data_IF_249213369954
#
_entry.id   IF_249213369954
#
_cell.length_a   1.000
_cell.length_b   1.000
_cell.length_c   1.000
_cell.angle_alpha   90.00
_cell.angle_beta   90.00
_cell.angle_gamma   90.00
#
_symmetry.space_group_name_H-M   'P 1'
#
loop_
_entity.id
_entity.type
_entity.pdbx_description
1 polymer ?
#
# COMPACT_ATOMS: atom_id res chain seq x y z
N UNK A 1 -19.27 -0.63 2.72
CA UNK A 1 -19.34 -2.09 3.10
C UNK A 1 -18.22 -2.74 3.48
N UNK A 2 -17.53 -4.46 2.80
CA UNK A 2 -16.43 -5.14 3.45
C UNK A 2 -15.61 -5.20 1.88
N UNK A 3 -14.23 -4.95 2.69
CA UNK A 3 -12.95 -4.91 1.43
C UNK A 3 -12.81 -6.47 1.94
N UNK A 4 -13.66 -7.28 0.64
CA UNK A 4 -13.57 -8.73 0.37
C UNK A 4 -14.44 -9.48 -0.28
N UNK A 5 -13.92 -9.92 -1.15
CA UNK A 5 -14.85 -10.94 -2.01
C UNK A 5 -15.74 -11.96 -1.42
N UNK A 6 -16.95 -12.15 -1.82
CA UNK A 6 -18.39 -13.16 -1.45
C UNK A 6 -17.64 -13.99 -2.33
N UNK A 7 -17.45 -15.48 -2.01
CA UNK A 7 -17.71 -16.58 -2.85
C UNK A 7 -18.85 -17.24 -3.49
N UNK A 8 -19.65 -16.36 -2.79
CA UNK A 8 -21.35 -17.03 -3.26
C UNK A 8 -21.80 -16.05 -4.70
N UNK A 9 -20.97 -15.26 -4.95
CA UNK A 9 -21.22 -13.98 -5.92
C UNK A 9 -20.34 -14.30 -7.23
N UNK A 10 -21.39 -13.79 -8.05
CA UNK A 10 -20.56 -13.42 -9.77
C UNK A 10 -19.16 -12.70 -9.35
N UNK A 11 -18.13 -13.23 -10.13
CA UNK A 11 -16.85 -12.75 -9.65
C UNK A 11 -16.82 -10.85 -10.38
N UNK A 12 -17.63 -10.69 -11.27
CA UNK A 12 -17.56 -9.70 -11.94
C UNK A 12 -18.43 -8.49 -10.78
N UNK A 13 -19.52 -9.05 -10.52
CA UNK A 13 -20.36 -8.18 -9.64
C UNK A 13 -19.42 -7.83 -8.32
N UNK A 14 -18.51 -8.63 -7.88
CA UNK A 14 -17.98 -8.40 -6.88
C UNK A 14 -17.35 -7.42 -6.78
N UNK A 15 -16.12 -7.44 -8.00
CA UNK A 15 -15.00 -6.73 -8.22
C UNK A 15 -15.72 -5.57 -7.91
N UNK A 16 -16.85 -5.44 -9.41
CA UNK A 16 -17.33 -4.06 -9.66
C UNK A 16 -18.15 -3.24 -8.33
N UNK A 17 -18.44 -3.88 -7.08
CA UNK A 17 -19.18 -3.47 -5.79
C UNK A 17 -17.79 -3.04 -4.88
N UNK A 18 -16.99 -3.92 -5.28
CA UNK A 18 -15.36 -3.23 -4.21
C UNK A 18 -14.85 -1.97 -5.00
N UNK A 19 -14.69 -1.78 -6.11
CA UNK A 19 -14.30 -0.69 -6.82
C UNK A 19 -15.28 0.56 -6.52
N UNK A 20 -16.07 0.62 -6.76
CA UNK A 20 -17.17 1.32 -6.26
C UNK A 20 -17.58 1.69 -4.81
N UNK A 21 -17.42 0.95 -3.79
CA UNK A 21 -17.16 1.00 -2.62
C UNK A 21 -16.27 1.92 -2.47
N UNK A 22 -14.77 1.01 -2.51
CA UNK A 22 -13.45 1.68 -2.16
C UNK A 22 -12.66 3.43 -3.28
N UNK A 23 -14.03 3.62 -4.13
CA UNK A 23 -13.82 4.71 -5.19
C UNK A 23 -14.88 5.62 -4.67
N UNK A 24 -15.64 5.38 -3.75
CA UNK A 24 -17.09 6.37 -2.85
C UNK A 24 -16.34 6.62 -1.63
N UNK A 25 -15.41 5.73 -0.92
CA UNK A 25 -14.67 5.79 0.03
C UNK A 25 -13.51 7.03 -0.08
N UNK A 26 -13.04 6.83 -1.39
CA UNK A 26 -11.71 7.97 -1.82
C UNK A 26 -12.24 8.98 -2.08
N UNK A 27 -12.94 9.41 -2.56
CA UNK A 27 -13.81 10.51 -2.53
C UNK A 27 -14.00 11.36 -1.27
N UNK A 28 -14.66 10.50 -0.68
CA UNK A 28 -15.29 11.22 0.93
C UNK A 28 -14.09 11.43 1.73
N UNK A 29 -12.87 10.91 1.58
CA UNK A 29 -11.73 10.85 2.35
C UNK A 29 -11.25 12.29 0.96
N UNK A 30 -11.26 12.60 -0.20
CA UNK A 30 -10.36 13.81 -0.69
C UNK A 30 -11.59 14.95 -0.03
N UNK A 31 -12.82 15.10 -0.12
CA UNK A 31 -13.66 16.12 0.66
C UNK A 31 -13.01 16.07 1.84
N UNK A 32 -13.01 15.28 2.66
CA UNK A 32 -12.67 15.90 4.42
C UNK A 32 -10.87 16.08 4.23
N UNK A 33 -9.96 15.92 2.96
CA UNK A 33 -8.62 16.24 2.71
C UNK A 33 -8.53 17.96 2.76
N UNK A 34 -9.63 18.69 2.40
CA UNK A 34 -10.14 19.92 2.23
C UNK A 34 -9.94 20.79 4.06
N UNK A 35 -10.44 19.93 4.37
CA UNK A 35 -10.19 20.59 6.04
C UNK A 35 -9.25 19.98 7.09
N UNK A 36 -9.07 18.78 6.64
CA UNK A 36 -7.65 17.74 7.53
C UNK A 36 -7.27 16.85 6.69
N UNK A 37 -6.40 17.67 5.86
CA UNK A 37 -5.50 17.47 4.79
C UNK A 37 -4.74 16.29 4.63
N UNK A 38 -3.73 16.07 6.21
CA UNK A 38 -3.06 14.44 6.54
C UNK A 38 -3.95 13.03 6.49
N UNK A 39 -5.01 13.14 7.23
CA UNK A 39 -6.20 12.46 7.61
C UNK A 39 -6.75 12.09 6.32
N UNK A 40 -7.44 13.43 5.83
CA UNK A 40 -8.07 13.03 4.22
C UNK A 40 -7.19 12.25 3.40
N UNK A 41 -5.92 12.88 3.43
CA UNK A 41 -5.25 12.02 2.33
C UNK A 41 -4.10 10.97 2.45
N UNK A 42 -4.47 10.76 3.82
CA UNK A 42 -3.83 9.40 4.48
C UNK A 42 -4.45 8.11 3.86
N UNK A 43 -5.94 8.08 4.21
CA UNK A 43 -6.82 7.38 3.89
C UNK A 43 -7.44 7.10 2.80
N UNK A 44 -7.55 8.32 1.79
CA UNK A 44 -7.68 8.42 0.03
C UNK A 44 -6.59 7.74 -0.57
N UNK A 45 -4.93 7.71 0.27
CA UNK A 45 -4.02 6.68 -0.40
C UNK A 45 -4.68 5.88 -0.11
N UNK A 46 -4.78 5.06 1.29
CA UNK A 46 -4.77 3.59 1.18
C UNK A 46 -6.40 2.99 0.89
N UNK A 47 -7.57 3.45 -0.07
CA UNK A 47 -7.89 3.35 -0.94
C UNK A 47 -7.58 3.40 -2.36
N UNK A 48 -6.84 4.19 -3.31
CA UNK A 48 -6.39 3.76 -4.11
C UNK A 48 -4.90 2.95 -4.16
N UNK A 49 -4.74 2.56 -2.81
CA UNK A 49 -4.00 1.29 -3.15
C UNK A 49 -4.86 0.20 -2.74
N UNK A 50 -6.01 0.00 -2.57
CA UNK A 50 -7.13 -1.04 -2.05
C UNK A 50 -7.86 -1.33 -3.54
N UNK A 51 -7.97 -0.08 -4.01
CA UNK A 51 -8.46 -0.36 -5.56
C UNK A 51 -7.28 -1.17 -6.68
N UNK A 52 -6.17 -0.33 -6.91
CA UNK A 52 -4.99 -0.79 -7.36
C UNK A 52 -4.46 -2.54 -7.13
N UNK A 53 -4.57 -2.71 -5.96
CA UNK A 53 -4.56 -3.98 -5.54
C UNK A 53 -5.68 -4.88 -5.58
N UNK A 54 -7.18 -4.71 -5.91
CA UNK A 54 -8.12 -5.45 -6.62
C UNK A 54 -7.78 -5.90 -7.81
N UNK A 55 -7.49 -4.46 -8.64
CA UNK A 55 -7.30 -4.68 -10.33
C UNK A 55 -6.00 -5.35 -10.99
N UNK A 56 -4.97 -5.55 -9.93
CA UNK A 56 -4.11 -6.37 -10.16
C UNK A 56 -4.35 -8.09 -9.81
N UNK A 57 -5.14 -7.97 -8.79
CA UNK A 57 -5.66 -9.84 -8.79
C UNK A 57 -6.65 -10.21 -9.62
N UNK A 58 -7.57 -9.16 -10.44
CA UNK A 58 -8.10 -9.79 -11.20
C UNK A 58 -7.70 -9.35 -12.83
N UNK A 59 -6.79 -9.29 -13.06
CA UNK A 59 -6.05 -8.61 -14.22
C UNK A 59 -5.67 -9.72 -15.47
N UNK A 60 -5.72 -10.72 -14.86
CA UNK A 60 -5.83 -11.85 -16.01
C UNK A 60 -7.26 -12.13 -16.63
N UNK A 61 -8.17 -11.80 -16.28
CA UNK A 61 -9.79 -11.78 -16.36
C UNK A 61 -10.25 -10.69 -17.55
N UNK A 62 -9.72 -9.84 -17.02
CA UNK A 62 -9.91 -8.40 -18.14
C UNK A 62 -8.69 -7.33 -17.77
N UNK A 63 -7.54 -7.93 -18.78
CA UNK A 63 -6.13 -7.34 -19.21
C UNK A 63 -5.84 -5.94 -19.20
N UNK A 64 -6.80 -5.19 -20.65
CA UNK A 64 -6.94 -4.22 -21.46
C UNK A 64 -7.54 -2.93 -20.10
N UNK A 65 -8.79 -3.56 -19.42
CA UNK A 65 -9.71 -2.61 -18.53
C UNK A 65 -8.30 -2.45 -16.79
N UNK A 66 -7.95 -3.63 -16.59
CA UNK A 66 -7.35 -3.77 -15.46
C UNK A 66 -5.74 -2.79 -15.62
N UNK A 67 -5.50 -2.75 -16.90
CA UNK A 67 -4.36 -2.01 -16.43
C UNK A 67 -4.58 -0.54 -16.60
N UNK A 68 -5.53 -0.32 -17.55
CA UNK A 68 -5.35 1.18 -17.98
C UNK A 68 -6.12 1.94 -16.53
N UNK A 69 -7.10 0.93 -15.81
CA UNK A 69 -7.70 2.09 -14.23
C UNK A 69 -6.58 1.87 -13.33
N UNK A 70 -5.75 0.40 -13.34
CA UNK A 70 -4.60 0.34 -12.36
C UNK A 70 -3.65 1.76 -12.77
N UNK A 71 -3.26 2.14 -14.11
CA UNK A 71 -2.36 3.34 -14.19
C UNK A 71 -3.41 4.91 -13.95
N UNK A 72 -4.61 5.07 -14.51
CA UNK A 72 -5.44 5.90 -13.71
C UNK A 72 -5.38 6.09 -11.96
N UNK A 73 -5.44 5.14 -11.83
CA UNK A 73 -5.32 5.47 -9.95
C UNK A 73 -3.57 5.76 -9.59
N UNK A 74 -3.02 5.41 -10.20
CA UNK A 74 -1.20 5.37 -10.13
C UNK A 74 -1.20 6.61 -10.60
N UNK A 75 -1.69 7.47 -11.35
CA UNK A 75 -1.39 8.96 -11.45
C UNK A 75 -2.22 9.90 -10.29
N UNK A 76 -3.55 9.32 -9.81
CA UNK A 76 -4.21 9.93 -8.43
C UNK A 76 -3.64 9.67 -7.43
N UNK A 77 -2.88 8.18 -7.51
CA UNK A 77 -1.68 8.51 -5.98
C UNK A 77 -0.69 9.49 -6.21
N UNK A 78 -0.10 9.68 -7.33
CA UNK A 78 0.67 10.55 -7.40
C UNK A 78 0.40 12.10 -7.21
N UNK A 79 -0.29 12.43 -7.66
CA UNK A 79 -0.77 13.69 -7.59
C UNK A 79 -0.96 14.19 -6.12
N UNK A 80 -1.10 13.25 -4.91
CA UNK A 80 -1.66 13.10 -3.97
C UNK A 80 -0.08 13.08 -3.07
N UNK A 81 1.13 13.15 -3.30
CA UNK A 81 2.12 12.54 -2.90
C UNK A 81 2.99 13.10 -2.10
N UNK A 82 3.29 14.57 -2.51
CA UNK A 82 4.20 15.25 -1.89
C UNK A 82 3.56 15.54 -0.42
N UNK A 83 2.15 15.96 -0.48
CA UNK A 83 1.54 16.27 0.85
C UNK A 83 1.74 15.35 2.15
N UNK A 84 1.82 14.05 1.80
CA UNK A 84 2.15 12.74 2.49
C UNK A 84 3.39 12.40 3.02
N UNK A 85 4.48 12.90 1.94
CA UNK A 85 5.45 12.23 2.28
C UNK A 85 6.16 13.73 3.17
N UNK A 86 5.14 14.69 3.28
CA UNK A 86 5.95 16.13 4.59
C UNK A 86 5.57 15.23 5.79
N UNK A 87 4.30 14.46 5.93
CA UNK A 87 3.90 14.32 7.47
C UNK A 87 4.89 12.68 7.07
N UNK A 88 5.10 12.26 6.68
CA UNK A 88 5.81 11.05 7.09
C UNK A 88 7.57 11.02 7.68
N UNK A 89 7.82 12.19 7.03
CA UNK A 89 9.18 13.49 7.54
C UNK A 89 9.20 13.35 8.93
N UNK A 90 8.37 14.25 9.17
CA UNK A 90 7.79 14.11 10.40
C UNK A 90 7.49 13.20 11.67
N UNK A 91 6.79 12.32 11.16
CA UNK A 91 6.85 10.87 12.11
C UNK A 91 8.33 9.73 12.17
N UNK A 92 9.14 10.82 10.62
CA UNK A 92 9.99 9.67 11.15
C UNK A 92 10.91 10.58 12.42
N UNK A 93 10.85 11.59 12.52
CA UNK A 93 11.89 12.87 13.17
C UNK A 93 11.26 11.97 14.80
N UNK A 94 9.98 12.17 14.83
CA UNK A 94 9.60 11.81 15.93
C UNK A 94 9.83 10.36 16.46
N UNK A 95 9.91 9.18 15.41
CA UNK A 95 10.30 7.71 15.76
C UNK A 95 12.29 8.04 16.17
N UNK A 96 12.74 8.60 15.72
CA UNK A 96 13.97 8.59 15.96
C UNK A 96 14.27 9.51 17.58
N UNK A 97 13.15 10.52 17.69
CA UNK A 97 13.36 10.77 19.15
C UNK A 97 13.18 9.52 20.19
N UNK A 98 12.50 8.74 19.65
CA UNK A 98 11.60 8.38 20.98
C UNK A 98 12.66 6.92 20.71
N UNK A 99 13.07 6.64 19.63
CA UNK A 99 14.18 5.16 19.66
C UNK A 99 15.61 5.82 20.27
N UNK A 100 16.05 6.74 20.43
CA UNK A 100 17.62 7.42 20.76
C UNK A 100 17.87 8.61 21.67
N UNK A 101 16.31 8.35 22.73
CA UNK A 101 15.92 9.49 23.94
C UNK A 101 17.52 10.10 24.45
N UNK A 102 18.76 9.21 24.83
CA UNK A 102 20.32 9.96 25.39
C UNK A 102 20.67 11.05 24.11
N UNK A 103 20.60 10.00 22.90
CA UNK A 103 21.36 10.74 21.96
C UNK A 103 20.70 12.04 21.45
N UNK A 104 19.23 12.64 21.83
CA UNK A 104 18.17 13.69 21.24
C UNK A 104 17.49 14.70 22.71
N UNK A 105 18.36 14.02 24.01
CA UNK A 105 17.74 14.86 24.92
C UNK A 105 18.29 15.97 25.12
N UNK A 106 18.88 16.88 24.76
CA UNK A 106 19.51 18.29 24.14
C UNK A 106 18.74 18.95 22.94
N UNK A 107 17.78 18.43 22.52
CA UNK A 107 17.05 18.87 21.55
C UNK A 107 17.44 19.03 19.85
N UNK A 108 18.52 18.36 20.25
CA UNK A 108 18.98 18.54 18.55
C UNK A 108 18.78 17.60 17.50
N UNK A 109 17.28 17.76 17.57
CA UNK A 109 16.19 16.81 16.41
C UNK A 109 14.98 17.91 16.46
N UNK A 110 14.91 19.03 17.70
CA UNK A 110 13.99 19.95 16.88
C UNK A 110 13.88 21.22 15.52
N UNK A 111 14.87 21.81 15.54
CA UNK A 111 15.27 22.26 14.44
C UNK A 111 14.86 21.98 12.99
N UNK A 112 15.15 20.35 13.38
CA UNK A 112 15.23 19.61 11.98
C UNK A 112 13.41 19.52 11.86
N UNK A 113 12.95 19.26 12.89
CA UNK A 113 11.26 19.06 12.85
C UNK A 113 10.58 20.21 12.73
N UNK A 114 11.04 21.15 13.52
CA UNK A 114 10.23 22.78 12.98
C UNK A 114 10.10 22.80 11.93
N UNK A 115 11.52 23.07 10.80
CA UNK A 115 11.57 23.38 9.32
C UNK A 115 10.48 22.21 8.30
N UNK A 116 10.60 21.32 8.86
CA UNK A 116 9.81 19.96 8.44
C UNK A 116 8.32 20.94 8.22
N UNK A 117 7.76 20.79 9.70
CA UNK A 117 6.80 21.24 9.74
C UNK A 117 6.14 22.53 9.13
N UNK A 118 7.31 23.37 8.79
CA UNK A 118 6.74 24.81 7.95
C UNK A 118 6.77 24.40 6.36
N UNK A 119 7.41 23.28 5.83
CA UNK A 119 7.25 22.92 4.71
C UNK A 119 6.19 22.34 4.50
N UNK A 120 5.63 22.07 5.60
CA UNK A 120 4.34 20.76 5.69
C UNK A 120 3.28 21.91 4.97
N UNK A 121 2.89 22.84 6.03
CA UNK A 121 2.40 23.97 6.63
C UNK A 121 2.21 24.34 5.02
N UNK A 122 3.25 24.70 4.57
CA UNK A 122 3.26 25.39 3.00
C UNK A 122 2.54 24.49 1.93
N UNK A 123 2.58 23.16 1.92
CA UNK A 123 2.17 22.24 0.96
C UNK A 123 0.56 22.12 1.24
N UNK A 124 0.07 21.96 2.65
CA UNK A 124 -1.46 22.07 2.96
C UNK A 124 -1.80 23.31 2.63
N UNK A 125 -1.30 24.53 2.55
CA UNK A 125 -1.83 25.92 2.65
C UNK A 125 -2.05 26.21 1.34
N UNK A 126 -1.46 26.03 0.47
CA UNK A 126 -0.67 26.24 -1.21
C UNK A 126 -1.82 26.04 -1.89
N UNK A 127 -2.27 26.40 -3.31
CA UNK A 127 -3.27 26.17 -3.83
C UNK A 127 -3.30 25.14 -4.98
N UNK A 128 -1.79 24.25 -4.81
CA UNK A 128 -1.39 23.22 -5.37
C UNK A 128 -2.52 22.51 -4.80
N UNK A 129 -2.43 21.78 -3.58
CA UNK A 129 -3.34 20.68 -2.74
C UNK A 129 -4.55 20.55 -3.19
N UNK A 130 -5.66 22.21 -3.48
CA UNK A 130 -7.07 21.73 -4.18
C UNK A 130 -7.15 21.55 -5.30
N UNK A 131 -5.79 22.39 -6.44
CA UNK A 131 -6.01 21.66 -7.60
C UNK A 131 -5.57 20.11 -7.84
N UNK A 132 -5.05 19.22 -6.89
CA UNK A 132 -4.62 17.84 -6.73
C UNK A 132 -6.07 17.46 -6.33
N UNK A 133 -6.34 17.67 -5.50
CA UNK A 133 -7.58 17.41 -4.38
C UNK A 133 -8.64 17.21 -5.77
N UNK A 134 -9.51 18.44 -6.72
CA UNK A 134 -10.19 18.35 -7.65
C UNK A 134 -9.58 17.65 -9.10
N UNK A 135 -8.06 17.26 -9.29
CA UNK A 135 -8.06 16.38 -10.28
C UNK A 135 -7.99 15.00 -9.85
N UNK A 136 -7.88 15.06 -8.59
CA UNK A 136 -8.15 13.33 -8.07
C UNK A 136 -9.65 12.88 -8.07
N UNK A 137 -10.56 14.21 -7.82
CA UNK A 137 -11.52 13.64 -7.50
C UNK A 137 -12.56 13.30 -9.08
N UNK A 138 -11.65 14.38 -9.83
CA UNK A 138 -12.42 14.04 -11.18
C UNK A 138 -12.16 12.54 -11.84
N UNK A 139 -10.63 12.37 -11.72
CA UNK A 139 -10.46 10.96 -12.34
C UNK A 139 -11.34 9.49 -11.97
N UNK A 140 -11.60 10.56 -10.05
CA UNK A 140 -12.23 8.84 -9.47
C UNK A 140 -14.26 8.91 -10.15
N UNK A 141 -14.59 10.00 -10.13
CA UNK A 141 -15.92 10.24 -10.57
C UNK A 141 -15.49 9.61 -11.80
N UNK A 142 -15.06 10.30 -12.81
CA UNK A 142 -14.46 8.99 -14.64
C UNK A 142 -14.90 7.79 -14.22
N UNK A 143 -13.66 7.13 -13.36
CA UNK A 143 -13.30 5.85 -12.88
C UNK A 143 -14.86 5.34 -12.28
N UNK A 144 -15.72 5.49 -11.29
CA UNK A 144 -17.25 5.08 -11.52
C UNK A 144 -17.67 5.01 -12.32
N UNK A 145 -18.23 5.85 -13.80
CA UNK A 145 -19.06 5.69 -14.87
C UNK A 145 -18.16 4.52 -15.70
N UNK A 146 -16.53 4.14 -15.56
CA UNK A 146 -16.42 2.78 -16.03
C UNK A 146 -16.20 1.45 -15.43
N UNK A 147 -16.75 1.87 -14.50
CA UNK A 147 -16.99 0.18 -13.87
C UNK A 147 -17.68 -0.56 -14.58
N UNK A 148 -18.89 0.28 -14.94
CA UNK A 148 -20.07 -1.53 -15.51
C UNK A 148 -19.65 -1.40 -16.94
N UNK A 149 -17.89 -1.10 -17.07
CA UNK A 149 -17.39 -2.08 -18.40
C UNK A 149 -16.76 -3.39 -18.24
N UNK A 150 -15.69 -2.94 -16.70
CA UNK A 150 -15.12 -4.38 -16.53
C UNK A 150 -16.02 -5.85 -16.49
N UNK A 151 -15.87 -6.86 -17.14
CA UNK A 151 -16.38 -7.99 -17.74
C UNK A 151 -15.08 -9.03 -17.21
N UNK A 152 -15.59 -9.99 -16.06
CA UNK A 152 -14.64 -11.25 -15.76
C UNK A 152 -15.60 -12.84 -16.13
N UNK A 153 -14.85 -13.21 -16.61
CA UNK A 153 -14.94 -14.84 -16.29
C UNK A 153 -15.40 -15.35 -15.29
N UNK A 154 -17.25 -15.09 -15.02
CA UNK A 154 -17.90 -15.29 -13.52
C UNK A 154 -18.09 -17.18 -13.82
N UNK A 155 -17.50 -18.14 -14.50
CA UNK A 155 -17.41 -19.35 -14.29
C UNK A 155 -16.28 -19.81 -12.91
N UNK A 156 -16.79 -20.74 -12.21
CA UNK A 156 -16.02 -20.78 -10.61
C UNK A 156 -14.90 -21.12 -10.87
N UNK A 157 -14.44 -22.36 -11.95
CA UNK A 157 -13.32 -22.38 -12.37
C UNK A 157 -11.96 -21.28 -12.54
N UNK A 158 -12.80 -20.89 -13.91
CA UNK A 158 -11.89 -19.63 -14.57
C UNK A 158 -11.92 -18.71 -13.40
N UNK A 159 -13.26 -17.85 -12.76
CA UNK A 159 -12.63 -16.93 -11.39
C UNK A 159 -12.04 -17.72 -10.61
N UNK A 160 -11.82 -18.97 -10.00
CA UNK A 160 -10.61 -19.13 -9.13
C UNK A 160 -9.15 -19.00 -9.95
N UNK A 161 -8.92 -19.41 -11.08
CA UNK A 161 -7.86 -19.11 -11.43
C UNK A 161 -7.52 -17.87 -11.95
N UNK A 162 -8.50 -16.70 -11.89
CA UNK A 162 -7.91 -15.50 -12.00
C UNK A 162 -7.43 -15.15 -10.93
N UNK A 163 -8.12 -15.20 -9.58
CA UNK A 163 -8.04 -15.18 -8.22
C UNK A 163 -6.15 -15.72 -7.82
N UNK A 164 -5.97 -16.87 -8.26
CA UNK A 164 -5.27 -17.69 -8.02
C UNK A 164 -3.99 -17.55 -8.65
N UNK A 165 -3.93 -16.85 -10.30
CA UNK A 165 -2.73 -16.08 -10.99
C UNK A 165 -2.50 -14.62 -10.07
N UNK A 166 -3.18 -13.89 -10.07
CA UNK A 166 -3.27 -12.35 -9.52
C UNK A 166 -2.56 -12.74 -8.11
N UNK A 167 -3.27 -13.68 -7.50
CA UNK A 167 -1.92 -13.82 -6.15
C UNK A 167 -0.79 -14.51 -6.50
N UNK A 168 -0.34 -15.34 -7.26
CA UNK A 168 0.50 -15.92 -7.96
C UNK A 168 1.88 -14.40 -8.31
N UNK A 169 1.24 -13.71 -9.38
CA UNK A 169 2.17 -12.90 -9.48
C UNK A 169 2.52 -11.57 -8.23
N UNK A 170 1.45 -11.19 -7.01
CA UNK A 170 1.72 -10.86 -6.37
C UNK A 170 3.41 -11.41 -5.82
N UNK A 171 3.39 -12.69 -5.55
CA UNK A 171 3.94 -13.40 -4.60
C UNK A 171 5.23 -13.79 -5.45
N UNK A 172 5.32 -13.80 -6.63
CA UNK A 172 6.66 -13.88 -7.43
C UNK A 172 7.45 -12.44 -7.02
N UNK A 173 6.33 -11.36 -7.62
CA UNK A 173 6.89 -9.97 -7.02
C UNK A 173 7.85 -10.06 -6.18
N UNK A 174 7.25 -10.28 -4.86
CA UNK A 174 7.78 -10.54 -3.41
C UNK A 174 8.76 -11.06 -3.48
N UNK A 175 9.10 -12.01 -4.11
CA UNK A 175 10.09 -13.23 -3.89
C UNK A 175 11.61 -12.47 -4.68
N UNK A 176 10.96 -12.03 -5.70
CA UNK A 176 12.46 -11.43 -6.65
C UNK A 176 12.77 -10.47 -5.84
N UNK A 177 11.58 -9.46 -5.20
CA UNK A 177 12.15 -8.22 -4.54
C UNK A 177 13.01 -8.11 -3.46
N UNK A 178 12.53 -9.39 -2.67
CA UNK A 178 13.27 -9.93 -1.12
C UNK A 178 15.03 -10.52 -2.03
N UNK A 179 14.92 -10.96 -2.90
CA UNK A 179 15.94 -11.33 -3.37
C UNK A 179 17.01 -10.56 -3.78
N UNK A 180 16.27 -9.94 -4.59
CA UNK A 180 17.31 -8.44 -4.77
C UNK A 180 17.50 -7.40 -3.24
N UNK A 181 16.63 -7.22 -2.34
CA UNK A 181 16.96 -6.24 -1.38
C UNK A 181 18.14 -7.29 -0.61
N UNK A 182 18.03 -8.24 -0.42
CA UNK A 182 19.20 -9.22 0.27
C UNK A 182 20.28 -8.98 -0.94
N UNK A 183 20.32 -9.04 -1.99
CA UNK A 183 21.79 -8.82 -2.47
C UNK A 183 22.39 -7.83 -2.70
N UNK A 184 21.70 -6.57 -2.82
CA UNK A 184 22.10 -5.10 -2.90
C UNK A 184 21.65 -4.43 -1.91
N UNK A 185 20.50 -4.29 -1.17
CA UNK A 185 20.28 -3.52 -0.29
C UNK A 185 19.67 -2.01 0.06
N UNK A 186 19.96 -1.61 -1.72
CA UNK A 186 19.83 -0.32 -2.20
C UNK A 186 17.90 0.02 -1.75
N UNK A 187 17.66 1.31 -1.69
CA UNK A 187 16.32 1.90 -1.22
C UNK A 187 15.43 1.34 -2.22
N UNK A 188 15.36 1.23 -3.63
CA UNK A 188 14.75 1.00 -4.76
C UNK A 188 13.97 -0.66 -4.58
N UNK A 189 15.33 -1.03 -3.98
CA UNK A 189 14.92 -2.73 -3.63
C UNK A 189 14.08 -3.15 -2.71
N UNK A 190 14.04 -2.64 -1.85
CA UNK A 190 13.71 -2.30 -0.50
C UNK A 190 11.93 -1.72 -1.13
N UNK A 191 11.91 -0.99 -1.39
CA UNK A 191 10.60 0.12 -1.87
C UNK A 191 9.66 -0.70 -2.82
N UNK A 192 10.13 -1.38 -3.73
CA UNK A 192 9.43 -3.00 -4.27
C UNK A 192 8.98 -3.73 -3.57
N UNK A 193 10.12 -4.50 -2.58
CA UNK A 193 9.36 -4.97 -1.72
C UNK A 193 8.84 -4.78 -0.76
N UNK A 194 8.22 -3.90 -0.35
CA UNK A 194 7.47 -2.39 0.35
C UNK A 194 5.75 -3.04 -0.75
N UNK A 195 5.82 -2.30 -1.96
CA UNK A 195 5.08 -2.47 -2.58
C UNK A 195 4.42 -4.01 -2.62
N UNK A 196 5.21 -4.94 -2.94
CA UNK A 196 4.73 -6.00 -2.92
C UNK A 196 4.43 -6.49 -1.95
N UNK A 197 4.82 -6.30 -0.57
CA UNK A 197 4.01 -6.67 0.69
C UNK A 197 2.70 -6.09 0.82
N UNK A 198 2.54 -4.54 0.70
CA UNK A 198 1.26 -3.93 0.78
C UNK A 198 0.16 -4.09 -0.06
N UNK A 199 0.64 -4.62 -1.56
CA UNK A 199 -0.42 -5.51 -2.09
C UNK A 199 -0.81 -6.86 -1.76
N UNK A 200 0.11 -7.80 -0.65
CA UNK A 200 -0.14 -9.02 -0.69
C UNK A 200 -1.16 -8.97 0.51
N UNK A 201 -1.19 -7.95 1.13
CA UNK A 201 -1.84 -7.22 2.49
C UNK A 201 -3.35 -7.32 2.18
N UNK A 202 -3.37 -5.83 0.82
CA UNK A 202 -4.82 -5.77 0.32
C UNK A 202 -5.58 -7.33 -0.30
N UNK A 203 -4.39 -8.26 -0.50
CA UNK A 203 -4.99 -9.42 -1.64
C UNK A 203 -5.45 -10.44 -0.22
N UNK A 204 -4.71 -10.51 0.63
CA UNK A 204 -5.26 -11.30 2.00
C UNK A 204 -6.75 -10.98 2.01
N UNK A 205 -6.75 -9.46 2.48
CA UNK A 205 -8.01 -9.04 2.70
C UNK A 205 -9.08 -9.34 1.89
N UNK A 206 -9.08 -9.15 0.60
CA UNK A 206 -9.65 -9.41 -0.24
C UNK A 206 -10.30 -10.98 -0.55
N UNK A 207 -9.15 -11.45 -0.70
CA UNK A 207 -9.18 -13.55 -0.19
C UNK A 207 -9.55 -13.86 1.13
N UNK A 208 -10.02 -12.93 1.82
CA UNK A 208 -10.09 -13.70 3.07
C UNK A 208 -11.02 -14.98 3.22
N UNK A 209 -12.24 -15.13 2.76
CA UNK A 209 -13.04 -16.10 2.49
C UNK A 209 -11.68 -17.66 1.87
N UNK A 210 -11.87 -17.34 0.66
CA UNK A 210 -11.19 -17.99 -0.39
C UNK A 210 -9.71 -18.31 0.34
N UNK A 211 -8.86 -17.38 0.94
CA UNK A 211 -7.32 -18.28 1.14
C UNK A 211 -7.06 -19.30 1.78
N UNK A 212 -5.94 -20.24 1.62
CA UNK A 212 -5.76 -21.20 2.60
C UNK A 212 -5.51 -20.98 4.21
N UNK A 213 -6.32 -21.49 4.98
CA UNK A 213 -5.74 -21.82 6.34
C UNK A 213 -4.54 -22.29 6.61
N UNK A 214 -3.73 -21.69 7.92
CA UNK A 214 -4.77 -20.76 8.62
C UNK A 214 -3.99 -18.99 8.11
N UNK A 215 -5.24 -17.96 7.65
CA UNK A 215 -4.66 -16.96 7.05
C UNK A 215 -4.80 -16.18 8.59
N UNK A 216 -4.78 -15.73 9.67
CA UNK A 216 -4.77 -15.19 10.44
C UNK A 216 -3.04 -14.41 10.50
N UNK A 217 -2.85 -15.92 11.14
CA UNK A 217 -1.15 -15.68 10.94
C UNK A 217 -0.58 -15.30 9.87
N UNK A 218 -0.66 -15.36 8.40
CA UNK A 218 -0.43 -14.71 7.42
C UNK A 218 -0.90 -13.19 7.41
N UNK A 219 -1.96 -12.89 7.86
CA UNK A 219 -2.27 -11.42 7.78
C UNK A 219 -1.38 -10.69 9.05
N UNK A 220 -1.16 -11.39 10.18
CA UNK A 220 -0.77 -10.39 11.30
C UNK A 220 0.96 -10.36 10.75
N UNK A 221 2.09 -11.28 10.11
CA UNK A 221 2.93 -11.10 9.54
C UNK A 221 3.19 -10.18 8.55
N UNK A 222 2.40 -9.96 7.33
CA UNK A 222 2.38 -9.42 6.00
C UNK A 222 2.22 -7.94 6.85
N UNK A 223 1.15 -7.75 7.97
CA UNK A 223 1.31 -6.20 8.41
C UNK A 223 2.11 -5.65 9.31
N UNK A 224 3.03 -6.52 10.10
CA UNK A 224 4.21 -6.36 10.68
C UNK A 224 4.99 -6.11 9.76
N UNK A 225 5.86 -6.87 8.72
CA UNK A 225 6.32 -5.95 8.22
C UNK A 225 6.02 -5.03 6.90
N UNK A 226 4.66 -5.02 6.60
CA UNK A 226 4.46 -3.57 6.01
C UNK A 226 4.63 -2.62 6.77
N UNK A 227 4.39 -2.92 7.71
CA UNK A 227 4.99 -1.60 9.13
C UNK A 227 6.83 -0.95 9.17
N UNK A 228 7.44 -2.25 9.04
CA UNK A 228 8.67 -2.14 9.35
C UNK A 228 9.73 -1.32 7.78
N UNK A 229 8.70 -1.89 6.77
CA UNK A 229 9.20 -1.74 5.48
C UNK A 229 8.88 0.18 5.45
N UNK A 230 7.83 0.26 5.86
CA UNK A 230 6.91 1.59 5.65
C UNK A 230 8.10 3.02 6.65
N UNK A 231 8.64 2.39 7.67
CA UNK A 231 9.53 3.07 8.55
C UNK A 231 10.89 3.37 7.42
N UNK A 232 11.49 1.85 6.97
CA UNK A 232 12.46 2.12 6.38
C UNK A 232 12.60 2.69 4.89
N UNK A 233 11.55 2.84 4.41
CA UNK A 233 11.22 3.55 2.88
C UNK A 233 11.14 5.13 3.79
N UNK A 234 10.86 5.60 4.91
CA UNK A 234 10.67 6.81 5.16
C UNK A 234 11.94 7.30 5.77
N UNK A 235 13.28 6.23 6.55
CA UNK A 235 14.08 6.60 6.39
C UNK A 235 14.94 6.71 5.15
N UNK A 236 14.56 6.02 4.23
CA UNK A 236 15.51 6.32 2.87
C UNK A 236 14.93 7.38 2.23
N UNK A 237 13.75 8.05 2.07
CA UNK A 237 13.24 9.37 1.79
C UNK A 237 13.70 10.55 2.39
N UNK A 238 14.25 10.54 4.46
CA UNK A 238 14.63 11.96 4.22
C UNK A 238 16.13 11.31 4.30
N UNK A 239 17.08 10.93 3.90
CA UNK A 239 18.17 10.57 3.72
C UNK A 239 18.43 11.14 2.35
N UNK A 240 17.23 10.64 1.74
CA UNK A 240 17.54 11.65 -0.13
C UNK A 240 17.42 13.20 0.07
N UNK A 241 16.12 13.25 0.80
CA UNK A 241 16.27 15.24 1.35
C UNK A 241 17.21 15.66 1.88
N UNK A 242 18.39 15.15 2.78
CA UNK A 242 19.28 15.23 3.55
C UNK A 242 20.46 15.23 2.42
N UNK A 243 20.80 14.38 1.15
CA UNK A 243 21.32 14.38 0.40
C UNK A 243 20.99 15.09 -0.87
N UNK A 244 19.78 15.55 -1.20
CA UNK A 244 19.59 17.32 -2.51
C UNK A 244 20.10 18.15 -1.92
N UNK A 245 20.90 19.16 -3.03
CA UNK A 245 20.79 20.09 -2.95
C UNK A 245 19.83 20.98 -2.92
N UNK A 246 20.00 21.61 -1.35
CA UNK A 246 18.62 22.73 -0.84
C UNK A 246 18.55 23.28 0.08
N UNK A 247 17.62 23.82 0.71
CA UNK A 247 17.65 24.26 1.73
C UNK A 247 18.11 23.51 3.15
N UNK A 248 19.50 23.89 3.76
CA UNK A 248 19.51 22.91 4.88
C UNK A 248 18.26 23.31 5.77
N UNK A 249 18.25 21.72 6.57
CA UNK A 249 17.23 21.30 7.41
C UNK A 249 16.83 21.61 8.33
N UNK A 250 18.35 22.89 9.01
CA UNK A 250 18.46 22.60 10.20
C UNK A 250 20.10 23.11 10.50
N UNK A 251 20.32 23.22 11.56
CA UNK A 251 22.10 23.54 11.93
C UNK A 251 23.01 22.48 11.09
N UNK A 252 24.04 22.60 11.32
CA UNK A 252 24.93 21.64 10.73
C UNK A 252 25.61 20.32 11.84
N UNK A 253 25.24 20.85 12.64
CA UNK A 253 25.31 19.78 13.79
C UNK A 253 23.94 19.16 14.35
N UNK A 254 22.89 19.19 14.52
CA UNK A 254 21.52 18.90 14.09
C UNK A 254 21.14 17.77 12.87
N UNK A 255 22.08 18.05 11.62
CA UNK A 255 21.90 17.37 10.21
C UNK A 255 22.61 16.35 10.31
N UNK A 256 23.92 16.46 11.40
CA UNK A 256 24.82 15.52 11.14
C UNK A 256 24.60 14.15 12.44
N UNK A 257 23.58 14.79 13.36
CA UNK A 257 23.29 14.21 14.45
C UNK A 257 22.10 13.13 13.73
N UNK A 258 21.40 13.82 12.69
CA UNK A 258 20.28 13.00 12.49
C UNK A 258 20.82 11.94 11.25
N UNK A 259 21.56 12.57 10.45
CA UNK A 259 22.55 11.50 9.39
C UNK A 259 22.49 10.28 10.15
N UNK A 260 23.88 9.83 11.02
CA UNK A 260 23.84 9.24 12.44
C UNK A 260 22.90 8.62 12.75
N UNK A 261 22.16 9.01 13.12
CA UNK A 261 20.32 8.27 13.62
C UNK A 261 19.60 7.79 12.41
N UNK A 262 19.77 8.13 11.37
CA UNK A 262 19.36 7.50 10.10
C UNK A 262 19.76 6.84 9.46
N UNK A 263 21.27 6.45 9.68
CA UNK A 263 21.82 5.26 9.09
C UNK A 263 22.00 3.84 10.16
N UNK A 264 22.16 4.01 11.66
CA UNK A 264 21.84 3.48 12.27
C UNK A 264 20.50 2.53 12.10
N UNK A 265 19.23 3.32 11.98
CA UNK A 265 18.13 2.86 12.23
C UNK A 265 17.38 1.94 10.76
N UNK A 266 18.37 2.60 9.37
CA UNK A 266 18.49 1.92 8.01
C UNK A 266 19.00 0.71 8.30
N UNK A 267 19.93 0.83 8.90
CA UNK A 267 20.62 -1.27 9.27
C UNK A 267 19.94 -2.05 10.02
N UNK A 268 19.42 -1.08 11.19
CA UNK A 268 18.28 -2.21 11.94
C UNK A 268 17.10 -2.62 11.20
N UNK A 269 16.05 -1.84 10.66
CA UNK A 269 15.17 -1.77 9.49
C UNK A 269 15.52 -3.01 8.90
N UNK A 270 16.55 -2.68 8.35
CA UNK A 270 17.12 -3.33 6.52
C UNK A 270 17.26 -5.01 7.29
N UNK A 271 17.57 -4.86 8.15
CA UNK A 271 18.10 -6.78 8.69
C UNK A 271 16.45 -7.40 9.04
N UNK A 272 16.00 -6.59 10.04
CA UNK A 272 14.15 -6.75 10.62
C UNK A 272 13.60 -7.43 9.24
N UNK A 273 13.23 -5.99 8.04
CA UNK A 273 12.44 -6.24 6.97
C UNK A 273 12.97 -7.64 5.95
N UNK A 274 14.63 -8.13 5.86
CA UNK A 274 14.88 -9.11 5.28
C UNK A 274 14.36 -10.16 6.07
N UNK A 275 14.55 -10.37 7.18
CA UNK A 275 14.44 -11.82 8.15
C UNK A 275 12.32 -11.98 7.73
N UNK A 276 11.80 -11.03 8.22
CA UNK A 276 10.80 -11.02 8.30
C UNK A 276 9.93 -11.38 7.16
N UNK A 277 10.47 -10.80 5.85
CA UNK A 277 9.94 -11.22 4.82
C UNK A 277 10.62 -12.15 4.01
N UNK A 278 11.49 -13.09 4.76
CA UNK A 278 12.17 -14.60 4.22
C UNK A 278 11.33 -15.38 4.88
N UNK A 279 10.79 -15.26 5.80
CA UNK A 279 10.01 -16.00 6.72
C UNK A 279 8.30 -15.71 5.99
N UNK A 280 7.94 -14.85 5.29
CA UNK A 280 6.74 -14.48 4.51
C UNK A 280 6.51 -15.20 3.46
N UNK A 281 7.45 -15.12 2.68
CA UNK A 281 7.54 -15.36 0.62
C UNK A 281 9.04 -15.76 0.57
N UNK A 282 9.39 -16.58 1.58
CA UNK A 282 10.28 -17.54 1.09
C UNK A 282 9.78 -18.95 0.43
N UNK A 283 8.52 -19.35 1.00
CA UNK A 283 7.70 -20.20 -0.19
C UNK A 283 7.62 -20.25 -1.32
N UNK A 284 7.25 -21.18 -2.09
CA UNK A 284 7.03 -21.04 -3.80
C UNK A 284 5.73 -20.37 -3.86
N UNK A 285 5.62 -19.24 -4.85
CA UNK A 285 4.20 -18.67 -5.13
C UNK A 285 3.83 -19.64 -5.96
N UNK A 286 4.05 -20.42 -6.68
CA UNK A 286 3.62 -21.81 -7.75
C UNK A 286 2.31 -22.41 -6.64
N UNK A 287 3.18 -23.11 -5.29
CA UNK A 287 2.42 -23.93 -4.35
C UNK A 287 1.61 -22.54 -3.38
N UNK A 288 1.70 -22.18 -3.34
CA UNK A 288 0.65 -21.07 -2.92
C UNK A 288 -0.91 -21.12 -2.99
N UNK A 289 -0.59 -20.16 -4.78
CA UNK A 289 -1.38 -20.24 -5.64
C UNK A 289 -2.01 -21.31 -5.89
N UNK A 290 -0.74 -22.59 -6.10
CA UNK A 290 -2.21 -23.60 -6.24
C UNK A 290 -3.00 -24.34 -5.40
N UNK A 291 -2.81 -24.08 -3.92
CA UNK A 291 -3.51 -24.24 -2.97
C UNK A 291 -5.14 -23.09 -2.87
N UNK A 292 -4.73 -22.20 -3.35
CA UNK A 292 -5.63 -21.15 -3.15
C UNK A 292 -6.68 -21.45 -4.80
N UNK A 293 -6.46 -22.02 -5.52
CA UNK A 293 -7.34 -21.88 -6.77
C UNK A 293 -7.77 -23.27 -6.29
N UNK A 294 -7.27 -24.42 -5.64
CA UNK A 294 -8.14 -25.42 -5.09
C UNK A 294 -9.10 -24.78 -3.98
N UNK A 295 -8.68 -24.64 -3.35
CA UNK A 295 -9.54 -23.73 -1.80
C UNK A 295 -10.79 -23.23 -2.59
N UNK A 296 -10.34 -22.39 -3.89
CA UNK A 296 -11.24 -20.88 -4.28
C UNK A 296 -12.41 -21.86 -5.48
N UNK A 297 -11.86 -22.94 -5.89
CA UNK A 297 -12.60 -23.83 -6.55
C UNK A 297 -13.88 -24.35 -5.85
N UNK A 298 -13.29 -25.12 -5.10
CA UNK A 298 -14.29 -25.38 -4.19
C UNK A 298 -15.44 -25.00 -3.03
N UNK A 299 -14.76 -23.22 -2.83
CA UNK A 299 -15.84 -22.17 -2.50
C UNK A 299 -16.65 -21.50 -3.69
N UNK A 300 -16.42 -21.45 -4.56
CA UNK A 300 -16.91 -21.12 -5.67
C UNK A 300 -18.09 -21.61 -6.32
N UNK A 301 -17.64 -23.23 -6.32
CA UNK A 301 -18.52 -23.85 -6.52
C UNK A 301 -19.95 -24.39 -6.38
N UNK A 302 -20.13 -24.02 -4.94
CA UNK A 302 -21.22 -24.57 -3.87
C UNK A 302 -22.34 -23.62 -4.41
N UNK A 303 -23.40 -24.14 -4.97
CA UNK A 303 -24.71 -23.44 -4.91
C UNK A 303 -25.30 -23.59 -3.83
N UNK A 304 -25.85 -22.59 -3.25
CA UNK A 304 -26.89 -22.43 -2.23
C UNK A 304 -28.20 -21.92 -1.98
N UNK A 305 -29.20 -22.92 -2.30
CA UNK A 305 -30.35 -22.81 -2.38
C UNK A 305 -30.98 -22.62 -0.78
N UNK A 306 -30.04 -21.52 0.32
CA UNK A 306 -30.58 -21.52 1.57
C UNK A 306 -29.96 -20.43 1.50
N UNK A 307 -30.70 -19.55 1.62
CA UNK A 307 -30.66 -17.72 2.21
C UNK A 307 -32.44 -17.59 2.54
N UNK A 308 -33.37 -18.34 2.04
CA UNK A 308 -35.20 -18.27 2.76
C UNK A 308 -35.20 -19.36 3.80
N UNK A 309 -34.71 -19.90 5.03
CA UNK A 309 -35.19 -20.47 5.86
C UNK A 309 -34.45 -19.78 7.33
N UNK A 310 -34.61 -19.57 8.19
CA UNK A 310 -34.07 -19.07 9.66
C UNK A 310 -33.59 -17.72 10.15
#
# INVERSE_FOLDING_TARGET
MSFRIDPRLPLTGEVRRILADEIGKALGHLETARDKPEQGLHKCRKRLKSIRALLRLVRSGDEPFCQTENECYKQVSALLAGPREATALIETIDRLAEAFPEQTAGGGLDPVRERLMLRQHELHAGPGLDAAINAAMAACREGLERIDRLSLPDQPEQAADILAEGARAILRRAKKALDKAGSRGEADDFHDLRKAAKTHSMHLSLLGRLWPTPIKARRKAVDKLGELLGELHDVFVMRALLAADGEPLGPPDDTRLLRRLLKRSEKSLGKACLSEAAELFGDSPRRSAKRLARKARDDLAVPHEEASAA
#
